data_IF_823353942767
#
_entry.id   IF_823353942767
#
_cell.length_a   1.000
_cell.length_b   1.000
_cell.length_c   1.000
_cell.angle_alpha   90.00
_cell.angle_beta   90.00
_cell.angle_gamma   90.00
#
_symmetry.space_group_name_H-M   'P 1'
#
loop_
_entity.id
_entity.type
_entity.pdbx_description
1 polymer ?
#
# COMPACT_ATOMS: atom_id res chain seq x y z
N UNK A 1 6.64 22.53 27.42
CA UNK A 1 8.05 22.25 27.45
C UNK A 1 8.84 22.31 25.99
N UNK A 2 9.62 22.25 25.48
CA UNK A 2 10.12 22.23 23.95
C UNK A 2 10.99 20.88 24.18
N UNK A 3 9.97 20.39 22.97
CA UNK A 3 10.73 18.76 22.96
C UNK A 3 12.19 18.90 22.44
N UNK A 4 12.98 18.50 22.93
CA UNK A 4 14.59 18.62 22.27
C UNK A 4 14.83 16.94 22.21
N UNK A 5 14.66 16.84 20.65
CA UNK A 5 14.72 15.42 20.04
C UNK A 5 16.26 15.14 20.19
N UNK A 6 16.68 13.83 21.04
CA UNK A 6 18.06 13.52 21.59
C UNK A 6 18.75 13.24 20.18
N UNK A 7 20.13 13.59 20.02
CA UNK A 7 20.74 13.30 18.63
C UNK A 7 20.57 12.05 17.96
N UNK A 8 20.66 11.08 19.04
CA UNK A 8 20.39 9.53 18.25
C UNK A 8 18.86 9.05 17.77
N UNK A 9 17.95 10.35 18.61
CA UNK A 9 16.41 9.74 17.43
C UNK A 9 16.68 11.11 16.12
N UNK A 10 17.59 12.13 16.14
CA UNK A 10 17.53 13.27 15.04
C UNK A 10 18.01 12.23 13.83
N UNK A 11 19.49 11.40 14.26
CA UNK A 11 20.24 10.57 13.78
C UNK A 11 19.22 9.27 12.88
N UNK A 12 18.47 8.65 13.80
CA UNK A 12 17.68 7.52 13.59
C UNK A 12 16.62 8.26 12.77
N UNK A 13 15.75 9.34 12.48
CA UNK A 13 15.14 10.03 11.75
C UNK A 13 15.55 10.21 10.39
N UNK A 14 16.96 10.51 10.73
CA UNK A 14 17.50 10.98 9.19
C UNK A 14 17.26 10.04 8.33
N UNK A 15 17.70 8.81 9.06
CA UNK A 15 18.26 7.23 8.45
C UNK A 15 16.74 6.66 7.76
N UNK A 16 15.64 6.58 8.84
CA UNK A 16 14.26 6.45 8.68
C UNK A 16 13.93 6.76 6.75
N UNK A 17 14.16 8.37 7.17
CA UNK A 17 13.37 9.40 6.06
C UNK A 17 14.66 9.32 4.73
N UNK A 18 15.65 9.09 4.65
CA UNK A 18 16.58 8.31 3.72
C UNK A 18 15.76 6.74 3.01
N UNK A 19 15.56 6.40 3.87
CA UNK A 19 15.38 4.72 3.89
C UNK A 19 13.78 4.84 2.85
N UNK A 20 12.76 5.92 3.03
CA UNK A 20 11.44 5.86 2.62
C UNK A 20 11.75 6.58 0.82
N UNK A 21 12.72 7.54 0.83
CA UNK A 21 12.77 7.73 -0.42
C UNK A 21 13.75 7.02 -0.90
N UNK A 22 14.82 6.64 -0.95
CA UNK A 22 15.44 5.23 -1.18
C UNK A 22 13.99 4.09 -2.24
N UNK A 23 13.37 4.10 -1.12
CA UNK A 23 12.00 2.89 -1.40
C UNK A 23 11.01 3.76 -2.45
N UNK A 24 10.75 4.78 -2.54
CA UNK A 24 9.90 5.57 -3.36
C UNK A 24 10.85 5.67 -4.87
N UNK A 25 12.26 5.69 -4.77
CA UNK A 25 12.47 6.19 -6.25
C UNK A 25 12.55 4.35 -6.68
N UNK A 26 12.70 3.52 -6.03
CA UNK A 26 12.43 2.23 -6.73
C UNK A 26 11.73 1.83 -6.57
N UNK A 27 10.34 2.38 -6.54
CA UNK A 27 8.87 1.82 -6.53
C UNK A 27 8.15 2.55 -7.81
N UNK A 28 8.58 4.06 -7.87
CA UNK A 28 7.97 4.79 -9.05
C UNK A 28 9.00 5.27 -9.94
N UNK A 29 9.77 4.42 -10.41
CA UNK A 29 11.00 4.89 -11.63
C UNK A 29 9.81 5.21 -12.76
N UNK A 30 10.22 6.21 -13.10
CA UNK A 30 9.76 6.30 -14.44
C UNK A 30 8.69 7.48 -14.32
N UNK A 31 8.08 7.24 -13.47
CA UNK A 31 6.95 8.17 -13.17
C UNK A 31 7.24 9.25 -12.28
N UNK A 32 7.40 10.30 -13.05
CA UNK A 32 8.35 11.77 -11.95
C UNK A 32 7.29 12.31 -11.18
N UNK A 33 5.90 12.18 -11.67
CA UNK A 33 5.00 13.04 -10.83
C UNK A 33 4.52 12.30 -9.90
N UNK A 34 4.27 10.73 -9.69
CA UNK A 34 3.78 10.26 -8.57
C UNK A 34 4.99 10.64 -7.66
N UNK A 35 6.36 10.11 -7.93
CA UNK A 35 7.38 10.17 -7.20
C UNK A 35 7.45 11.87 -6.38
N UNK A 36 7.22 12.74 -7.46
CA UNK A 36 7.33 14.37 -7.25
C UNK A 36 6.09 14.33 -5.77
N UNK A 37 4.78 13.54 -5.84
CA UNK A 37 4.08 13.72 -5.00
C UNK A 37 4.19 12.92 -3.76
N UNK A 38 4.47 11.77 -4.08
CA UNK A 38 4.90 10.80 -2.69
C UNK A 38 6.14 11.41 -1.81
N UNK A 39 7.34 12.24 -2.71
CA UNK A 39 7.86 12.72 -1.95
C UNK A 39 7.85 14.10 -1.12
N UNK A 40 6.32 14.36 -1.23
CA UNK A 40 5.87 16.00 -0.99
C UNK A 40 5.23 15.63 0.45
N UNK A 41 4.35 14.39 -0.35
CA UNK A 41 3.28 13.68 1.21
C UNK A 41 4.57 13.14 2.47
N UNK A 42 5.40 12.25 1.81
CA UNK A 42 6.57 12.35 2.81
C UNK A 42 7.09 13.41 3.69
N UNK A 43 7.33 14.14 2.79
CA UNK A 43 7.80 15.78 3.13
C UNK A 43 6.84 16.34 4.21
N UNK A 44 5.75 16.25 4.25
CA UNK A 44 4.32 16.82 5.08
C UNK A 44 4.18 15.80 6.66
N UNK A 45 4.22 14.86 6.33
CA UNK A 45 4.00 13.59 7.44
C UNK A 45 5.01 13.99 8.40
N UNK A 46 6.40 13.80 8.37
CA UNK A 46 7.74 13.63 8.33
C UNK A 46 7.79 15.03 9.41
N UNK A 47 7.65 16.33 8.66
CA UNK A 47 7.36 17.47 9.28
C UNK A 47 6.54 17.92 10.32
N UNK A 48 5.55 17.05 10.44
CA UNK A 48 4.32 17.13 11.09
C UNK A 48 4.69 16.67 12.95
N UNK A 49 5.64 15.21 12.66
CA UNK A 49 5.46 14.77 13.61
C UNK A 49 7.28 14.72 14.06
N UNK A 50 7.91 15.01 13.39
CA UNK A 50 9.53 15.09 13.45
C UNK A 50 10.19 16.40 12.75
N UNK A 51 10.26 17.60 13.53
CA UNK A 51 10.92 18.27 13.33
C UNK A 51 11.94 18.61 12.62
N UNK A 52 12.05 18.85 11.48
CA UNK A 52 13.54 18.29 10.70
C UNK A 52 14.46 19.72 11.35
N UNK A 53 15.50 19.34 11.95
CA UNK A 53 16.46 20.53 12.63
C UNK A 53 16.98 21.09 11.27
N UNK A 54 16.49 21.09 10.02
CA UNK A 54 17.12 22.16 9.12
C UNK A 54 15.80 22.33 9.23
N UNK A 55 14.71 22.59 9.38
CA UNK A 55 13.57 23.54 9.67
C UNK A 55 13.70 25.03 10.72
N UNK A 56 14.18 24.37 11.68
CA UNK A 56 14.58 25.29 12.68
C UNK A 56 15.91 26.29 12.05
N UNK A 57 17.03 25.63 11.10
CA UNK A 57 18.43 26.31 11.03
C UNK A 57 18.27 27.35 9.95
N UNK A 58 17.22 27.49 9.05
CA UNK A 58 17.68 28.15 7.65
C UNK A 58 16.57 29.40 7.77
N UNK A 59 17.29 30.08 7.98
CA UNK A 59 16.84 32.24 8.01
C UNK A 59 15.76 32.68 6.60
N UNK A 60 16.46 31.79 5.83
CA UNK A 60 15.32 31.71 4.01
C UNK A 60 14.31 30.99 3.95
N UNK A 61 13.68 30.21 4.90
CA UNK A 61 12.28 29.52 4.90
C UNK A 61 11.09 30.43 4.46
N UNK A 62 11.09 31.87 4.70
CA UNK A 62 9.83 32.31 4.27
C UNK A 62 10.08 32.97 2.72
N UNK A 63 9.03 32.71 1.61
CA UNK A 63 8.55 33.45 0.67
C UNK A 63 8.43 32.45 -0.45
N UNK A 64 7.57 31.29 0.27
CA UNK A 64 6.07 30.36 -1.16
C UNK A 64 5.25 30.60 -0.42
N UNK A 65 4.07 31.73 -0.43
CA UNK A 65 3.26 31.94 0.15
C UNK A 65 1.96 31.06 -0.59
N UNK A 66 1.77 29.98 -1.22
CA UNK A 66 1.19 29.32 -1.70
C UNK A 66 0.65 27.77 -1.02
N UNK A 67 1.82 27.34 -0.26
CA UNK A 67 1.75 26.13 0.21
C UNK A 67 1.33 26.56 1.66
N UNK A 68 -0.01 26.01 2.41
CA UNK A 68 -0.41 26.21 3.50
C UNK A 68 0.75 25.30 4.25
N UNK A 69 1.24 26.60 5.57
CA UNK A 69 2.30 25.43 6.21
C UNK A 69 1.62 24.12 6.56
N UNK A 70 2.75 23.09 6.68
CA UNK A 70 2.00 21.72 6.86
C UNK A 70 1.44 21.88 8.57
N UNK A 71 -0.07 21.94 8.80
CA UNK A 71 -0.62 21.54 10.40
C UNK A 71 0.46 20.41 10.62
N UNK A 72 1.52 20.76 11.66
CA UNK A 72 2.01 20.57 13.03
C UNK A 72 0.76 19.71 14.13
N UNK A 73 1.13 18.38 13.75
CA UNK A 73 0.21 17.42 14.79
C UNK A 73 0.24 18.33 16.20
N UNK A 74 -1.38 17.95 16.76
CA UNK A 74 -1.36 18.48 18.02
C UNK A 74 -0.25 18.52 19.08
N UNK A 75 -0.06 19.30 19.76
CA UNK A 75 1.21 19.45 20.73
C UNK A 75 1.81 18.28 21.84
N UNK A 76 0.25 17.60 22.10
CA UNK A 76 -0.17 16.09 22.44
C UNK A 76 0.24 15.01 22.26
N UNK A 77 0.75 14.49 20.90
CA UNK A 77 1.15 13.90 20.47
C UNK A 77 2.78 13.81 20.26
N UNK A 78 3.25 15.01 20.65
CA UNK A 78 4.75 14.91 20.13
C UNK A 78 5.80 14.68 21.86
N UNK A 79 5.52 13.44 22.80
CA UNK A 79 5.89 12.82 23.34
C UNK A 79 7.31 11.68 22.45
N UNK A 80 8.57 11.88 23.59
CA UNK A 80 9.58 11.14 22.97
C UNK A 80 9.81 9.44 22.77
N UNK A 81 8.45 9.21 22.85
CA UNK A 81 8.31 7.49 22.82
C UNK A 81 7.31 7.72 21.83
N UNK A 82 6.76 8.50 21.08
CA UNK A 82 5.44 8.53 20.21
C UNK A 82 6.84 8.79 18.88
N UNK A 83 7.65 9.76 18.95
CA UNK A 83 8.58 10.06 18.22
C UNK A 83 9.35 8.73 17.40
N UNK A 84 9.84 8.01 18.69
CA UNK A 84 10.38 6.55 18.31
C UNK A 84 9.76 6.06 17.77
N UNK A 85 8.01 5.76 17.88
CA UNK A 85 7.35 4.64 16.84
C UNK A 85 6.93 5.06 15.61
N UNK A 86 6.83 6.28 15.67
CA UNK A 86 6.80 7.34 14.15
C UNK A 86 8.00 7.50 13.47
N UNK A 87 9.68 6.99 13.65
CA UNK A 87 10.38 6.60 13.70
C UNK A 87 10.79 5.04 13.00
N UNK A 88 10.19 4.11 13.81
CA UNK A 88 9.99 2.65 13.23
C UNK A 88 9.01 2.66 12.18
N UNK A 89 7.80 3.11 12.68
CA UNK A 89 6.66 3.00 11.44
C UNK A 89 7.37 3.84 10.18
N UNK A 90 8.30 4.52 10.20
CA UNK A 90 8.60 4.77 8.81
C UNK A 90 9.44 4.19 8.12
N UNK A 91 10.17 3.34 8.68
CA UNK A 91 10.98 2.44 8.53
C UNK A 91 10.01 0.94 8.00
N UNK A 92 9.25 0.43 8.27
CA UNK A 92 8.32 -0.46 8.30
C UNK A 92 7.35 0.47 6.87
N UNK A 93 6.93 1.31 6.79
CA UNK A 93 6.58 1.70 5.88
C UNK A 93 8.06 1.43 4.37
N UNK A 94 8.99 2.11 4.41
CA UNK A 94 10.05 2.02 3.47
C UNK A 94 10.15 0.97 3.19
N UNK A 95 9.70 -0.61 4.12
CA UNK A 95 9.57 -1.55 3.79
C UNK A 95 8.51 -2.12 3.12
N UNK A 96 7.40 -1.73 3.43
CA UNK A 96 6.30 -2.00 2.57
C UNK A 96 6.19 -1.55 1.15
N UNK A 97 6.75 -0.94 1.35
CA UNK A 97 6.67 -0.19 -0.47
C UNK A 97 7.76 -0.56 -1.41
N UNK A 98 9.00 -1.32 -0.58
CA UNK A 98 9.78 -2.09 -1.61
C UNK A 98 9.18 -3.39 -1.93
N UNK A 99 8.33 -3.96 -0.72
CA UNK A 99 8.30 -5.40 -0.86
C UNK A 99 6.25 -5.36 -0.80
N UNK A 100 6.15 -4.75 -1.10
CA UNK A 100 3.90 -4.89 -1.36
C UNK A 100 3.76 -3.86 -2.54
N UNK A 101 4.55 -2.81 -2.80
CA UNK A 101 4.20 -2.08 -4.03
C UNK A 101 4.91 -2.06 -5.19
N UNK A 102 4.26 -2.41 -6.44
CA UNK A 102 4.68 -3.06 -7.59
C UNK A 102 3.99 -1.86 -8.52
N UNK A 103 5.13 -1.62 -9.57
CA UNK A 103 3.97 -0.54 -10.82
C UNK A 103 4.20 -0.92 -11.81
N UNK A 104 2.85 -1.41 -12.11
CA UNK A 104 2.57 -1.37 -13.82
C UNK A 104 2.72 -0.42 -14.84
N UNK A 105 3.15 -0.94 -16.15
CA UNK A 105 4.29 0.22 -16.84
C UNK A 105 3.73 -0.53 -18.60
N UNK A 106 2.61 0.29 -19.55
CA UNK A 106 2.28 0.05 -20.69
C UNK A 106 3.44 -0.35 -21.33
N UNK A 107 3.21 -1.05 -22.06
CA UNK A 107 3.95 -1.87 -23.12
C UNK A 107 3.30 -1.81 -24.32
N UNK A 108 3.74 -1.46 -25.49
CA UNK A 108 3.58 -0.77 -26.77
C UNK A 108 2.74 -1.69 -27.76
N UNK A 109 2.28 -2.72 -26.54
CA UNK A 109 0.82 -3.74 -27.50
C UNK A 109 -0.19 -3.20 -26.73
N UNK A 110 0.02 -2.14 -25.93
CA UNK A 110 -1.24 -1.82 -25.03
C UNK A 110 -1.53 -2.51 -23.79
N UNK A 111 -0.51 -3.72 -23.11
CA UNK A 111 -0.66 -4.28 -21.92
C UNK A 111 0.13 -3.88 -21.19
N UNK A 112 -0.23 -4.27 -20.19
CA UNK A 112 0.82 -3.13 -18.81
C UNK A 112 1.33 -4.40 -18.00
N UNK A 113 2.46 -4.80 -17.81
CA UNK A 113 3.84 -5.58 -17.22
C UNK A 113 3.94 -4.60 -16.33
N UNK A 114 3.83 -5.48 -14.88
CA UNK A 114 3.76 -5.38 -13.36
C UNK A 114 5.96 -5.44 -13.58
N UNK A 115 6.66 -4.30 -12.87
CA UNK A 115 7.69 -4.27 -12.36
C UNK A 115 7.95 -4.69 -11.05
N UNK A 116 8.31 -6.02 -11.14
CA UNK A 116 8.80 -6.66 -9.70
C UNK A 116 10.04 -6.95 -9.61
N UNK A 117 10.31 -6.46 -8.56
CA UNK A 117 11.79 -6.30 -8.06
C UNK A 117 12.17 -7.56 -7.26
N UNK A 118 13.06 -7.68 -6.54
CA UNK A 118 13.94 -8.69 -6.27
C UNK A 118 13.27 -8.75 -4.59
N UNK A 119 12.89 -7.65 -4.09
CA UNK A 119 12.69 -7.51 -2.56
C UNK A 119 11.22 -7.49 -2.55
N UNK A 120 10.23 -8.02 -3.84
CA UNK A 120 9.17 -7.89 -3.76
C UNK A 120 8.29 -9.24 -2.97
N UNK A 121 7.56 -9.07 -2.25
CA UNK A 121 6.73 -10.60 -1.57
C UNK A 121 5.85 -10.96 -2.47
N UNK A 122 6.32 -11.95 -3.57
CA UNK A 122 5.43 -12.54 -4.01
C UNK A 122 4.54 -13.51 -3.58
N UNK A 123 3.25 -13.63 -2.72
CA UNK A 123 2.43 -14.20 -1.70
C UNK A 123 2.25 -15.48 -2.76
N UNK A 124 2.58 -16.37 -1.96
CA UNK A 124 2.11 -17.62 -2.53
C UNK A 124 -0.03 -18.03 -2.42
N UNK A 125 -0.46 -17.90 -3.58
CA UNK A 125 -1.72 -17.95 -3.90
C UNK A 125 -2.84 -18.71 -3.57
N UNK A 126 -2.09 -20.25 -3.12
CA UNK A 126 -2.94 -21.24 -2.47
C UNK A 126 -3.23 -21.31 -1.32
N UNK A 127 -2.99 -20.18 -0.56
CA UNK A 127 -4.17 -20.43 0.58
C UNK A 127 -5.29 -19.65 0.75
N UNK A 128 -5.58 -18.73 -0.35
CA UNK A 128 -7.01 -18.30 -0.67
C UNK A 128 -7.96 -18.84 -1.05
N UNK A 129 -7.42 -20.00 -1.96
CA UNK A 129 -8.35 -20.87 -2.45
C UNK A 129 -8.78 -21.58 -1.15
N UNK A 130 -8.56 -21.87 0.04
CA UNK A 130 -8.53 -22.68 0.74
C UNK A 130 -9.99 -21.98 1.33
N UNK A 131 -10.94 -22.67 1.61
CA UNK A 131 -12.23 -21.27 1.88
C UNK A 131 -12.09 -21.52 3.66
N UNK A 132 -12.11 -20.58 4.61
CA UNK A 132 -12.22 -20.13 5.72
C UNK A 132 -13.18 -21.11 6.40
N UNK A 133 -13.43 -21.68 7.19
CA UNK A 133 -14.04 -22.37 7.98
C UNK A 133 -14.94 -21.13 8.63
N UNK A 134 -16.37 -20.78 8.42
CA UNK A 134 -17.16 -19.80 8.80
C UNK A 134 -17.91 -20.83 9.65
N UNK A 135 -17.85 -20.16 11.54
CA UNK A 135 -19.09 -20.43 12.05
C UNK A 135 -19.91 -20.33 11.87
N UNK A 136 -20.63 -20.78 11.00
CA UNK A 136 -22.23 -20.93 10.40
C UNK A 136 -23.02 -21.86 11.74
N UNK A 137 -23.22 -20.76 12.72
CA UNK A 137 -24.45 -21.18 13.99
C UNK A 137 -25.53 -22.17 13.11
N UNK A 138 -25.77 -23.61 13.78
CA UNK A 138 -25.81 -24.59 13.83
C UNK A 138 -27.73 -24.61 13.07
N UNK A 139 -28.55 -23.38 12.50
CA UNK A 139 -29.66 -23.67 12.47
C UNK A 139 -29.68 -23.50 11.20
N UNK A 140 -29.06 -23.37 10.37
CA UNK A 140 -28.64 -22.85 8.71
C UNK A 140 -27.84 -24.31 8.25
N UNK A 141 -27.54 -25.13 8.93
CA UNK A 141 -27.03 -26.03 7.94
C UNK A 141 -27.53 -27.08 6.60
N UNK A 142 -29.14 -26.38 6.25
CA UNK A 142 -29.37 -27.10 5.36
C UNK A 142 -29.52 -26.26 4.42
N UNK A 143 -29.02 -25.56 4.12
CA UNK A 143 -29.73 -24.68 3.21
C UNK A 143 -28.25 -25.11 1.87
N UNK A 144 -26.95 -25.38 1.89
CA UNK A 144 -25.81 -25.26 1.10
C UNK A 144 -25.85 -26.82 0.26
N UNK A 145 -26.83 -28.06 1.32
CA UNK A 145 -26.72 -29.45 0.45
C UNK A 145 -27.57 -29.79 -0.67
N UNK A 146 -28.46 -28.52 -0.81
CA UNK A 146 -29.27 -28.48 -2.52
C UNK A 146 -28.69 -28.48 -3.30
N UNK A 147 -27.85 -27.39 -3.30
CA UNK A 147 -26.97 -26.99 -4.73
C UNK A 147 -25.98 -28.18 -5.03
N UNK A 148 -25.18 -28.71 -4.10
CA UNK A 148 -24.04 -29.57 -4.87
C UNK A 148 -24.72 -31.20 -5.26
N UNK A 149 -25.78 -31.26 -4.82
CA UNK A 149 -26.68 -32.48 -5.22
C UNK A 149 -26.71 -32.64 -7.07
N UNK A 150 -26.45 -31.20 -7.38
CA UNK A 150 -26.98 -31.12 -8.81
C UNK A 150 -25.57 -31.30 -10.35
N UNK A 151 -24.63 -31.08 -9.67
CA UNK A 151 -23.23 -30.99 -10.65
C UNK A 151 -22.09 -32.01 -10.54
N UNK A 152 -22.95 -33.08 -9.90
CA UNK A 152 -22.10 -34.34 -9.98
C UNK A 152 -21.85 -35.37 -10.38
N UNK A 153 -22.72 -35.33 -11.53
CA UNK A 153 -22.60 -36.58 -12.66
C UNK A 153 -22.90 -36.39 -13.79
N UNK A 154 -21.93 -35.86 -14.49
CA UNK A 154 -22.42 -35.81 -16.45
C UNK A 154 -20.64 -35.69 -16.88
N UNK A 155 -20.04 -36.75 -17.29
CA UNK A 155 -19.24 -37.33 -17.97
C UNK A 155 -20.01 -38.15 -19.29
N UNK A 156 -20.19 -37.09 -20.39
CA UNK A 156 -20.07 -37.93 -21.71
C UNK A 156 -21.15 -39.15 -22.08
N UNK A 157 -21.97 -38.56 -22.40
CA UNK A 157 -22.54 -39.17 -24.01
C UNK A 157 -23.30 -38.55 -24.38
N UNK A 158 -22.41 -38.30 -26.09
CA UNK A 158 -22.97 -37.91 -27.38
C UNK A 158 -23.60 -39.09 -27.99
N UNK A 159 -24.92 -38.38 -28.93
CA UNK A 159 -25.61 -37.18 -29.52
C UNK A 159 -26.82 -37.28 -30.07
N UNK A 160 -27.91 -36.28 -29.66
CA UNK A 160 -28.70 -36.31 -30.21
C UNK A 160 -29.77 -35.00 -30.04
N UNK A 161 -30.05 -34.56 -31.59
CA UNK A 161 -29.92 -33.03 -32.22
C UNK A 161 -31.49 -33.10 -31.57
N UNK A 162 -31.60 -31.29 -31.29
CA UNK A 162 -33.04 -30.83 -31.77
C UNK A 162 -32.63 -29.63 -32.63
N UNK A 163 -33.58 -29.16 -33.30
CA UNK A 163 -33.72 -28.33 -34.15
C UNK A 163 -34.13 -26.91 -33.82
N UNK A 164 -33.90 -25.68 -34.03
CA UNK A 164 -34.74 -24.99 -34.74
C UNK A 164 -33.93 -23.31 -34.17
N UNK A 165 -33.39 -22.72 -35.33
CA UNK A 165 -33.25 -21.29 -35.20
C UNK A 165 -34.30 -20.51 -36.06
N UNK A 166 -34.94 -19.43 -35.39
CA UNK A 166 -35.43 -18.17 -35.48
C UNK A 166 -35.68 -17.34 -34.60
N UNK A 167 -34.93 -15.70 -34.83
CA UNK A 167 -35.86 -15.13 -36.17
C UNK A 167 -36.92 -14.02 -35.71
N UNK A 168 -36.65 -13.36 -34.80
CA UNK A 168 -37.70 -12.36 -34.92
C UNK A 168 -37.75 -11.12 -35.06
N UNK A 169 -38.14 -10.90 -36.13
CA UNK A 169 -38.97 -9.83 -36.52
C UNK A 169 -38.99 -8.63 -35.53
#
# INVERSE_FOLDING_TARGET
MSLTLTPAQCARAASAYRALLRSQRLTFKGDELALKAAHQQTRILFNRFIPSSSASRSPFASQNPLVPPPQLAPKDELTPEKVDEHIDGAFEIAKFLRTNVVQGVRTDEGNYALRIHEETERGDNDTVKQPKPLDIPAGNEGVRRRRRRRDGEAQEAVPVGCCGGAGAA
#
